data_IF_663140402675
#
_entry.id   IF_663140402675
#
_cell.length_a   1.000
_cell.length_b   1.000
_cell.length_c   1.000
_cell.angle_alpha   90.00
_cell.angle_beta   90.00
_cell.angle_gamma   90.00
#
_symmetry.space_group_name_H-M   'P 1'
#
loop_
_entity.id
_entity.type
_entity.pdbx_description
1 polymer ?
#
# COMPACT_ATOMS: atom_id res chain seq x y z
N UNK A 1 -5.06 -16.97 -20.29
CA UNK A 1 -5.91 -18.03 -19.84
C UNK A 1 -7.35 -17.02 -19.51
N UNK A 2 -8.26 -17.73 -19.59
CA UNK A 2 -9.70 -16.81 -19.42
C UNK A 2 -10.29 -17.21 -18.26
N UNK A 3 -10.55 -16.14 -17.53
CA UNK A 3 -10.79 -15.83 -16.04
C UNK A 3 -9.40 -16.18 -15.33
N UNK A 4 -9.93 -15.90 -13.61
CA UNK A 4 -9.04 -16.74 -12.95
C UNK A 4 -9.18 -18.06 -12.59
N UNK A 5 -7.80 -18.55 -12.50
CA UNK A 5 -7.20 -20.22 -12.29
C UNK A 5 -6.96 -20.35 -10.93
N UNK A 6 -7.78 -20.69 -9.91
CA UNK A 6 -7.57 -21.50 -8.53
C UNK A 6 -6.35 -22.02 -8.58
N UNK A 7 -6.19 -22.64 -9.09
CA UNK A 7 -4.63 -23.85 -9.00
C UNK A 7 -3.26 -23.19 -10.02
N UNK A 8 -3.59 -21.72 -10.07
CA UNK A 8 -2.60 -21.51 -11.03
C UNK A 8 -1.25 -21.12 -10.24
N UNK A 9 -0.81 -21.37 -8.70
CA UNK A 9 0.24 -21.43 -8.23
C UNK A 9 0.55 -22.82 -8.18
N UNK A 10 -0.34 -23.64 -8.34
CA UNK A 10 0.11 -25.09 -8.85
C UNK A 10 -1.36 -25.58 -7.82
N UNK A 11 -1.74 -27.29 -8.18
CA UNK A 11 -2.82 -28.40 -7.93
C UNK A 11 -2.55 -28.49 -5.98
N UNK A 12 -1.42 -28.29 -5.29
CA UNK A 12 -0.73 -28.39 -4.13
C UNK A 12 -1.90 -27.11 -3.15
N UNK A 13 -1.66 -26.01 -3.61
CA UNK A 13 -2.06 -24.78 -3.41
C UNK A 13 -3.32 -24.30 -4.43
N UNK A 14 -4.55 -24.68 -4.42
CA UNK A 14 -6.00 -24.04 -5.14
C UNK A 14 -5.98 -22.80 -4.02
N UNK A 15 -6.19 -21.69 -4.68
CA UNK A 15 -6.86 -20.71 -4.35
C UNK A 15 -8.38 -19.93 -4.81
N UNK A 16 -9.10 -20.80 -4.21
CA UNK A 16 -10.30 -20.73 -4.57
C UNK A 16 -11.25 -18.64 -4.73
N UNK A 17 -12.09 -18.28 -5.43
CA UNK A 17 -12.69 -16.92 -5.28
C UNK A 17 -13.24 -17.04 -4.18
N UNK A 18 -13.32 -15.81 -3.53
CA UNK A 18 -13.85 -15.78 -2.24
C UNK A 18 -15.40 -15.64 -1.89
N UNK A 19 -15.68 -16.56 -0.54
CA UNK A 19 -16.79 -16.66 -0.48
C UNK A 19 -17.54 -14.95 0.42
N UNK A 20 -18.77 -14.97 0.75
CA UNK A 20 -19.52 -13.70 1.00
C UNK A 20 -19.88 -13.79 2.44
N UNK A 21 -20.00 -12.97 3.26
CA UNK A 21 -20.78 -12.60 4.96
C UNK A 21 -22.43 -12.79 3.89
N UNK A 22 -23.43 -13.19 5.20
CA UNK A 22 -24.62 -13.01 4.85
C UNK A 22 -25.19 -11.52 4.24
N UNK A 23 -24.31 -10.69 4.96
CA UNK A 23 -24.79 -9.02 5.01
C UNK A 23 -24.62 -8.52 3.17
N UNK A 24 -23.36 -8.85 2.75
CA UNK A 24 -22.48 -9.06 1.59
C UNK A 24 -23.60 -10.09 0.25
N UNK A 25 -23.83 -10.74 0.59
CA UNK A 25 -24.28 -12.18 -0.65
C UNK A 25 -25.68 -11.48 -1.16
N UNK A 26 -26.67 -10.52 -0.49
CA UNK A 26 -27.73 -9.38 -1.17
C UNK A 26 -26.96 -8.90 -2.20
N UNK A 27 -26.04 -8.37 -1.87
CA UNK A 27 -25.32 -7.23 -2.51
C UNK A 27 -24.76 -7.84 -3.67
N UNK A 28 -24.21 -8.94 -4.17
CA UNK A 28 -23.41 -9.70 -5.14
C UNK A 28 -24.33 -9.72 -6.37
N UNK A 29 -24.17 -9.04 -7.49
CA UNK A 29 -24.55 -8.92 -8.34
C UNK A 29 -24.82 -10.40 -9.59
N UNK A 30 -26.26 -10.89 -9.29
CA UNK A 30 -26.22 -12.59 -10.04
C UNK A 30 -26.87 -11.99 -11.64
N UNK A 31 -26.11 -12.69 -12.69
CA UNK A 31 -26.77 -13.09 -13.96
C UNK A 31 -26.39 -13.73 -14.66
N UNK A 32 -27.64 -14.53 -15.55
CA UNK A 32 -27.10 -16.07 -16.49
C UNK A 32 -25.98 -15.60 -17.11
N UNK A 33 -25.80 -14.80 -17.75
CA UNK A 33 -24.53 -14.53 -18.65
C UNK A 33 -23.06 -13.95 -17.96
N UNK A 34 -23.03 -14.91 -17.02
CA UNK A 34 -21.76 -14.77 -16.14
C UNK A 34 -21.42 -16.50 -16.20
N UNK A 35 -20.36 -16.70 -15.68
CA UNK A 35 -20.37 -17.97 -15.17
C UNK A 35 -20.34 -18.13 -13.42
N UNK A 36 -21.37 -19.98 -13.07
CA UNK A 36 -21.55 -19.28 -12.26
C UNK A 36 -22.57 -18.07 -11.81
N UNK A 37 -22.92 -17.77 -12.45
CA UNK A 37 -24.04 -16.70 -12.72
C UNK A 37 -23.44 -15.11 -11.52
N UNK A 38 -22.01 -15.13 -11.62
CA UNK A 38 -21.36 -14.29 -10.35
C UNK A 38 -19.79 -13.83 -10.97
N UNK A 39 -19.41 -14.74 -12.07
CA UNK A 39 -18.05 -14.65 -12.13
C UNK A 39 -18.02 -13.95 -13.65
N UNK A 40 -17.34 -12.38 -13.88
CA UNK A 40 -17.48 -11.84 -14.92
C UNK A 40 -15.49 -12.24 -15.43
N UNK A 41 -15.68 -12.91 -16.15
CA UNK A 41 -14.20 -13.82 -16.67
C UNK A 41 -13.64 -12.75 -17.57
N UNK A 42 -12.25 -12.29 -17.34
CA UNK A 42 -11.46 -11.65 -18.74
C UNK A 42 -10.41 -12.64 -18.72
N UNK A 43 -9.82 -12.18 -19.43
CA UNK A 43 -8.55 -12.85 -19.92
C UNK A 43 -7.17 -12.55 -18.89
N UNK A 44 -7.06 -13.63 -18.16
CA UNK A 44 -5.96 -13.90 -16.88
C UNK A 44 -6.28 -12.90 -15.49
N UNK A 45 -7.59 -12.60 -15.58
CA UNK A 45 -8.34 -11.97 -14.08
C UNK A 45 -10.58 -12.37 -14.44
N UNK A 46 -10.78 -12.51 -13.00
CA UNK A 46 -11.96 -12.57 -12.80
C UNK A 46 -12.59 -11.67 -11.97
N UNK A 47 -13.67 -10.80 -12.11
CA UNK A 47 -14.69 -9.79 -11.46
C UNK A 47 -15.75 -10.42 -10.81
N UNK A 48 -16.22 -10.18 -9.73
CA UNK A 48 -17.61 -10.27 -8.85
C UNK A 48 -18.06 -8.79 -8.26
N UNK A 49 -18.87 -8.80 -9.20
CA UNK A 49 -19.72 -7.26 -9.24
C UNK A 49 -20.17 -7.13 -7.62
N UNK A 50 -20.34 -5.76 -7.15
CA UNK A 50 -21.65 -5.49 -6.55
C UNK A 50 -22.54 -4.62 -7.28
N UNK A 51 -24.14 -5.32 -6.88
CA UNK A 51 -25.37 -4.28 -7.69
C UNK A 51 -25.55 -3.19 -7.43
N UNK A 52 -25.24 -3.11 -5.55
CA UNK A 52 -25.59 -1.62 -5.46
C UNK A 52 -24.47 -0.80 -5.57
N UNK A 53 -23.96 -0.80 -5.58
CA UNK A 53 -22.28 -0.02 -5.55
C UNK A 53 -22.05 -0.02 -6.79
N UNK A 54 -22.30 -0.77 -8.08
CA UNK A 54 -22.03 -0.95 -9.55
C UNK A 54 -20.27 -0.67 -9.60
N UNK A 55 -19.72 -1.04 -8.64
CA UNK A 55 -18.33 -1.30 -9.07
C UNK A 55 -17.76 -2.63 -8.36
N UNK A 56 -16.70 -3.72 -8.57
CA UNK A 56 -16.29 -4.48 -8.14
C UNK A 56 -16.69 -4.84 -6.21
N UNK A 57 -16.89 -5.72 -6.23
CA UNK A 57 -16.49 -6.23 -4.42
C UNK A 57 -14.98 -7.01 -4.45
N UNK A 58 -14.35 -7.64 -5.65
CA UNK A 58 -12.93 -7.72 -5.35
C UNK A 58 -12.78 -8.39 -7.11
N UNK A 59 -11.56 -8.07 -7.60
CA UNK A 59 -11.23 -8.91 -8.55
C UNK A 59 -9.76 -9.34 -8.27
N UNK A 60 -9.86 -10.85 -8.64
CA UNK A 60 -8.59 -12.00 -8.67
C UNK A 60 -7.90 -11.76 -10.11
N UNK A 61 -6.53 -11.70 -9.92
CA UNK A 61 -5.87 -11.00 -11.09
C UNK A 61 -4.69 -12.68 -11.11
N UNK A 62 -4.12 -13.36 -11.87
CA UNK A 62 -3.12 -14.13 -12.15
C UNK A 62 -2.43 -13.33 -13.24
N UNK A 63 -1.25 -13.49 -12.72
CA UNK A 63 0.41 -12.88 -13.25
C UNK A 63 1.35 -13.96 -12.98
N UNK A 64 1.71 -14.10 -14.84
CA UNK A 64 3.34 -15.11 -14.70
C UNK A 64 3.79 -13.66 -15.58
N UNK A 65 4.72 -12.93 -14.81
CA UNK A 65 6.03 -12.55 -14.80
C UNK A 65 6.59 -13.03 -15.72
N UNK A 66 7.31 -13.89 -16.11
CA UNK A 66 7.51 -14.95 -17.58
C UNK A 66 6.96 -14.86 -18.63
N UNK A 67 6.13 -14.30 -18.80
CA UNK A 67 5.10 -14.04 -20.47
C UNK A 67 4.42 -12.69 -20.19
N UNK A 68 5.08 -11.28 -19.24
CA UNK A 68 5.03 -10.14 -19.51
C UNK A 68 5.51 -9.47 -20.96
N UNK A 69 4.40 -8.61 -21.68
CA UNK A 69 4.85 -8.04 -23.13
C UNK A 69 4.66 -6.65 -22.60
N UNK A 70 5.38 -5.82 -23.70
CA UNK A 70 5.06 -4.61 -23.32
C UNK A 70 4.20 -4.29 -24.29
N UNK A 71 3.06 -4.25 -24.21
CA UNK A 71 1.99 -3.32 -25.06
C UNK A 71 1.57 -2.05 -25.25
N UNK A 72 1.19 -1.07 -26.22
CA UNK A 72 0.44 -0.29 -25.90
C UNK A 72 -0.72 -0.09 -25.73
N UNK A 73 -1.23 1.16 -24.32
CA UNK A 73 -2.35 1.66 -23.35
C UNK A 73 -3.52 1.73 -24.90
N UNK A 74 -4.92 0.77 -24.73
CA UNK A 74 -5.60 1.34 -25.04
C UNK A 74 -6.27 2.86 -24.39
N UNK A 75 -6.90 3.67 -24.51
CA UNK A 75 -7.59 4.88 -24.26
C UNK A 75 -8.78 4.37 -24.05
N UNK A 76 -9.44 4.04 -24.86
CA UNK A 76 -11.34 3.96 -24.45
C UNK A 76 -11.95 2.39 -23.28
N UNK A 77 -12.50 3.01 -22.71
CA UNK A 77 -13.05 2.04 -21.74
C UNK A 77 -14.52 2.01 -22.34
N UNK A 78 -14.52 0.73 -22.05
CA UNK A 78 -16.28 -0.21 -22.37
C UNK A 78 -17.18 -0.52 -21.36
N UNK A 79 -18.29 -0.53 -21.70
CA UNK A 79 -18.86 -1.29 -20.86
C UNK A 79 -18.91 -2.60 -21.54
N UNK A 80 -19.47 -3.58 -20.06
CA UNK A 80 -19.51 -4.57 -20.46
C UNK A 80 -21.13 -4.85 -20.25
N UNK A 81 -21.64 -5.73 -21.54
CA UNK A 81 -23.06 -5.64 -21.49
C UNK A 81 -23.36 -6.83 -21.26
N UNK A 82 -22.75 -8.18 -20.71
CA UNK A 82 -22.86 -9.23 -19.88
C UNK A 82 -23.51 -8.99 -18.44
N UNK A 83 -22.71 -7.88 -17.67
CA UNK A 83 -22.85 -7.28 -16.81
C UNK A 83 -23.95 -6.24 -16.68
N UNK A 84 -24.08 -5.59 -17.24
CA UNK A 84 -24.96 -4.42 -18.13
C UNK A 84 -24.89 -3.32 -17.50
N UNK A 85 -25.38 -1.92 -17.94
CA UNK A 85 -24.96 -0.91 -18.08
C UNK A 85 -25.36 0.08 -16.21
N UNK A 86 -26.61 -0.28 -16.15
CA UNK A 86 -27.05 -0.59 -14.86
C UNK A 86 -25.91 -0.45 -13.33
N UNK A 87 -25.48 -1.56 -13.56
CA UNK A 87 -24.36 -2.20 -12.85
C UNK A 87 -23.27 -1.84 -13.03
N UNK A 88 -22.43 -0.60 -13.65
CA UNK A 88 -21.02 0.14 -13.63
C UNK A 88 -21.57 1.60 -13.29
N UNK A 89 -20.35 1.77 -12.90
CA UNK A 89 -20.03 2.94 -13.24
C UNK A 89 -19.13 3.48 -14.51
N UNK A 90 -20.12 4.23 -15.61
CA UNK A 90 -20.10 4.76 -16.69
C UNK A 90 -18.86 5.99 -16.44
N UNK A 91 -18.54 6.88 -17.89
CA UNK A 91 -17.70 7.88 -18.24
C UNK A 91 -18.51 9.07 -17.23
N UNK A 92 -19.63 9.19 -17.46
CA UNK A 92 -20.42 10.29 -16.77
C UNK A 92 -19.93 10.45 -14.79
N UNK A 93 -19.42 8.90 -14.15
CA UNK A 93 -19.04 9.18 -13.15
C UNK A 93 -17.57 9.70 -12.75
N UNK A 94 -16.73 9.67 -13.97
CA UNK A 94 -15.57 10.18 -13.87
C UNK A 94 -15.01 11.12 -14.65
N UNK A 95 -16.26 12.00 -14.99
CA UNK A 95 -16.06 12.72 -16.35
C UNK A 95 -16.01 14.62 -15.15
N UNK A 96 -14.40 14.90 -15.65
CA UNK A 96 -14.74 16.59 -15.09
C UNK A 96 -14.77 16.57 -13.53
N UNK A 97 -13.90 15.63 -12.91
CA UNK A 97 -13.55 15.42 -11.31
C UNK A 97 -12.85 15.14 -10.91
N UNK A 98 -12.52 14.77 -9.38
CA UNK A 98 -10.97 14.30 -9.20
C UNK A 98 -11.05 13.00 -9.23
N UNK A 99 -12.13 12.46 -9.72
CA UNK A 99 -11.81 10.69 -9.03
C UNK A 99 -11.60 10.10 -11.06
N UNK A 100 -10.58 9.55 -10.93
CA UNK A 100 -10.09 8.28 -11.69
C UNK A 100 -10.70 6.92 -11.88
N UNK A 101 -10.65 6.38 -12.85
CA UNK A 101 -11.11 5.01 -13.45
C UNK A 101 -10.27 3.92 -13.14
N UNK A 102 -9.69 3.63 -11.63
CA UNK A 102 -8.79 2.98 -10.61
C UNK A 102 -8.84 1.47 -11.22
N UNK A 103 -8.09 0.71 -12.13
CA UNK A 103 -7.89 -0.28 -12.02
C UNK A 103 -8.11 -1.34 -10.98
N UNK A 104 -8.64 -2.20 -11.24
CA UNK A 104 -8.27 -3.33 -9.59
C UNK A 104 -7.54 -4.70 -10.11
N UNK A 105 -7.79 -4.76 -11.51
CA UNK A 105 -6.67 -5.55 -12.05
C UNK A 105 -5.91 -4.79 -12.98
N UNK A 106 -4.31 -4.65 -12.30
CA UNK A 106 -3.32 -3.54 -13.37
C UNK A 106 -3.15 -3.96 -14.54
N UNK A 107 -3.64 -2.94 -15.88
CA UNK A 107 -3.14 -3.36 -17.20
C UNK A 107 -1.52 -3.84 -17.14
N UNK A 108 -0.97 -3.47 -16.67
CA UNK A 108 0.71 -3.85 -16.61
C UNK A 108 0.89 -4.79 -15.93
N UNK A 109 0.12 -5.76 -14.83
CA UNK A 109 0.52 -6.71 -14.44
C UNK A 109 -0.53 -8.05 -15.21
N UNK A 110 -1.82 -7.57 -16.06
CA UNK A 110 -2.49 -8.23 -16.54
C UNK A 110 -1.72 -8.74 -18.33
N UNK A 111 -0.88 -7.89 -18.19
CA UNK A 111 -0.49 -7.81 -20.08
C UNK A 111 0.29 -9.00 -20.22
N UNK A 112 0.14 -10.34 -20.22
CA UNK A 112 1.16 -11.17 -20.14
C UNK A 112 0.22 -12.36 -21.22
N UNK A 113 1.05 -13.05 -21.90
CA UNK A 113 0.64 -14.37 -23.08
C UNK A 113 1.78 -14.22 -23.73
N UNK A 114 1.86 -15.82 -24.08
CA UNK A 114 2.29 -16.59 -25.48
C UNK A 114 2.94 -15.74 -26.62
N UNK A 115 2.22 -14.73 -26.78
CA UNK A 115 2.01 -14.00 -27.86
C UNK A 115 1.87 -12.31 -27.33
N UNK A 116 2.44 -11.28 -28.17
CA UNK A 116 2.50 -9.81 -27.90
C UNK A 116 0.77 -9.02 -28.52
N UNK A 117 -0.05 -10.44 -29.04
CA UNK A 117 -1.55 -10.20 -29.32
C UNK A 117 -2.41 -11.08 -28.01
N UNK A 118 -1.98 -11.90 -27.92
CA UNK A 118 -2.94 -12.17 -26.24
C UNK A 118 -2.31 -11.48 -24.80
N UNK A 119 -0.83 -10.75 -24.45
CA UNK A 119 -0.69 -9.75 -24.03
C UNK A 119 -1.63 -8.30 -24.20
N UNK A 120 -1.71 -8.27 -25.52
CA UNK A 120 -2.49 -6.57 -25.96
C UNK A 120 -3.98 -7.08 -25.50
N UNK A 121 -4.61 -8.58 -25.94
CA UNK A 121 -6.11 -8.77 -25.57
C UNK A 121 -6.00 -8.94 -23.93
N UNK A 122 -5.60 -9.06 -23.28
CA UNK A 122 -5.69 -9.15 -21.84
C UNK A 122 -5.20 -7.70 -21.11
N UNK A 123 -4.70 -7.02 -21.62
CA UNK A 123 -4.20 -5.19 -21.31
C UNK A 123 -5.77 -4.48 -21.72
N UNK A 124 -6.30 -4.96 -22.84
CA UNK A 124 -7.19 -4.37 -23.28
C UNK A 124 -8.39 -4.61 -22.51
N UNK A 125 -8.49 -5.59 -22.15
CA UNK A 125 -9.75 -6.22 -21.19
C UNK A 125 -9.49 -5.83 -19.72
N UNK A 126 -8.44 -5.10 -19.29
CA UNK A 126 -8.22 -4.04 -18.31
C UNK A 126 -9.56 -3.17 -18.01
N UNK A 127 -9.58 -2.50 -19.47
CA UNK A 127 -10.38 -1.00 -19.40
C UNK A 127 -12.00 -1.56 -19.30
N UNK A 128 -12.65 -2.29 -19.21
CA UNK A 128 -13.78 -2.63 -19.01
C UNK A 128 -14.22 -1.68 -17.49
N UNK A 129 -15.58 -1.04 -17.38
CA UNK A 129 -15.75 -0.29 -16.03
C UNK A 129 -16.10 -1.22 -14.98
N UNK A 130 -16.34 -2.47 -15.24
CA UNK A 130 -16.52 -3.37 -14.12
C UNK A 130 -15.48 -3.60 -13.29
N UNK A 131 -13.74 -4.03 -14.04
CA UNK A 131 -12.48 -3.66 -13.58
C UNK A 131 -12.08 -2.00 -12.52
N UNK A 132 -13.26 -1.20 -13.01
CA UNK A 132 -13.00 0.27 -12.45
C UNK A 132 -13.50 0.47 -11.24
N UNK A 133 -13.11 1.34 -10.11
CA UNK A 133 -13.78 1.95 -8.98
C UNK A 133 -13.36 2.91 -9.02
N UNK A 134 -13.86 4.12 -8.12
CA UNK A 134 -13.45 5.52 -7.80
C UNK A 134 -12.15 5.43 -7.08
N UNK A 135 -10.93 6.02 -7.86
CA UNK A 135 -9.52 6.23 -7.30
C UNK A 135 -9.53 7.89 -7.10
N UNK A 136 -9.02 8.29 -6.14
CA UNK A 136 -8.73 9.98 -6.47
C UNK A 136 -7.25 10.48 -7.17
N UNK A 137 -7.49 11.48 -7.94
CA UNK A 137 -6.40 11.32 -8.62
C UNK A 137 -4.71 11.63 -8.41
N UNK A 138 -4.77 11.95 -7.29
CA UNK A 138 -3.15 11.95 -6.07
C UNK A 138 -3.34 10.53 -6.28
N UNK A 139 -3.94 9.46 -5.51
CA UNK A 139 -4.26 8.14 -4.78
C UNK A 139 -4.11 7.21 -5.73
N UNK A 140 -4.15 7.28 -6.99
CA UNK A 140 -4.45 6.52 -8.60
C UNK A 140 -2.83 6.76 -9.29
N UNK A 141 -2.02 7.80 -9.42
CA UNK A 141 -0.68 7.41 -10.18
C UNK A 141 0.24 7.12 -9.30
N UNK A 142 0.12 7.60 -7.93
CA UNK A 142 1.41 7.38 -7.38
C UNK A 142 1.44 6.66 -5.83
N UNK A 143 1.21 6.55 -5.14
CA UNK A 143 0.44 5.60 -4.21
C UNK A 143 0.71 4.13 -4.36
N UNK A 144 -0.90 4.20 -4.60
CA UNK A 144 -1.72 2.84 -5.47
C UNK A 144 -0.59 2.18 -6.39
N UNK A 145 0.18 3.36 -7.07
CA UNK A 145 1.01 2.64 -8.29
C UNK A 145 2.00 2.20 -8.09
N UNK A 146 2.42 2.57 -6.97
CA UNK A 146 3.62 2.58 -6.29
C UNK A 146 3.58 0.73 -5.56
N UNK A 147 2.43 0.54 -4.50
CA UNK A 147 1.96 -0.91 -4.08
C UNK A 147 2.17 -1.96 -5.77
N UNK A 148 1.59 -1.01 -6.46
CA UNK A 148 1.09 -2.05 -8.11
C UNK A 148 2.73 -2.57 -8.65
N UNK A 149 3.41 -1.69 -8.51
CA UNK A 149 5.08 -1.92 -9.07
C UNK A 149 5.67 -3.24 -8.17
N UNK A 150 5.73 -2.50 -6.78
CA UNK A 150 6.21 -3.75 -6.02
C UNK A 150 5.68 -4.91 -5.98
N UNK A 151 4.28 -5.29 -6.48
CA UNK A 151 3.43 -6.69 -6.86
C UNK A 151 4.24 -6.91 -7.98
N UNK A 152 3.83 -6.08 -8.68
CA UNK A 152 4.76 -6.50 -10.67
C UNK A 152 6.25 -6.97 -10.28
N UNK A 153 6.92 -6.36 -9.64
CA UNK A 153 8.12 -6.59 -9.72
C UNK A 153 8.80 -7.59 -8.43
N UNK A 154 7.80 -8.46 -7.82
CA UNK A 154 7.66 -9.62 -6.99
C UNK A 154 9.21 -9.92 -7.15
N UNK A 155 10.07 -10.13 -6.63
CA UNK A 155 11.37 -11.26 -6.67
C UNK A 155 11.61 -11.95 -5.46
N UNK A 156 10.14 -12.85 -4.60
CA UNK A 156 10.63 -13.52 -3.11
C UNK A 156 9.69 -14.56 -3.82
N UNK A 157 8.89 -14.94 -4.99
CA UNK A 157 8.21 -15.84 -5.58
C UNK A 157 9.24 -17.14 -6.00
N UNK A 158 8.86 -18.55 -6.29
CA UNK A 158 9.78 -19.26 -6.79
C UNK A 158 10.02 -19.19 -8.34
N UNK A 159 9.06 -19.23 -8.90
CA UNK A 159 9.18 -19.25 -10.67
C UNK A 159 8.08 -18.22 -11.37
N UNK A 160 7.93 -16.80 -11.16
CA UNK A 160 7.36 -15.60 -11.93
C UNK A 160 6.05 -15.47 -11.35
N UNK A 161 5.30 -17.14 -10.81
CA UNK A 161 3.92 -16.77 -10.93
C UNK A 161 2.88 -16.08 -9.16
N UNK A 162 2.22 -14.88 -9.15
CA UNK A 162 1.75 -14.25 -8.76
C UNK A 162 0.27 -14.50 -8.64
N UNK A 163 -1.02 -14.57 -7.47
CA UNK A 163 -2.27 -13.95 -7.73
C UNK A 163 -2.31 -13.00 -6.42
N UNK A 164 -3.66 -11.93 -7.13
CA UNK A 164 -3.77 -11.22 -6.51
C UNK A 164 -4.93 -10.89 -6.22
N UNK A 165 -5.82 -10.71 -5.33
CA UNK A 165 -7.29 -10.55 -5.13
C UNK A 165 -7.13 -8.49 -4.53
N UNK A 166 -7.89 -8.03 -5.28
CA UNK A 166 -7.76 -6.44 -5.24
C UNK A 166 -8.77 -5.89 -5.34
N UNK A 167 -9.69 -4.99 -4.27
CA UNK A 167 -10.96 -4.67 -3.83
C UNK A 167 -11.04 -2.97 -3.35
N UNK A 168 -12.55 -2.35 -3.41
CA UNK A 168 -12.48 -1.32 -2.63
C UNK A 168 -13.27 -1.94 -1.34
N UNK A 169 -13.01 -0.46 -0.41
CA UNK A 169 -13.19 -1.17 0.74
C UNK A 169 -14.31 0.63 1.10
N UNK A 170 -15.48 0.23 1.50
CA UNK A 170 -16.19 1.22 2.16
C UNK A 170 -16.84 1.45 3.62
N UNK A 171 -16.33 2.87 4.35
CA UNK A 171 -16.83 3.25 5.81
C UNK A 171 -18.39 3.42 5.54
N UNK A 172 -18.61 3.35 7.26
CA UNK A 172 -20.17 3.67 7.24
C UNK A 172 -20.53 5.40 6.70
N UNK A 173 -19.51 6.08 6.41
CA UNK A 173 -19.91 7.31 6.11
C UNK A 173 -19.63 7.87 4.35
N UNK A 174 -19.60 6.98 3.60
CA UNK A 174 -19.45 6.59 2.17
C UNK A 174 -19.81 7.78 1.53
N UNK A 175 -18.80 8.66 1.11
CA UNK A 175 -18.85 9.87 0.10
C UNK A 175 -19.62 9.43 -1.44
N UNK A 176 -19.84 10.20 -2.14
CA UNK A 176 -20.83 10.10 -3.11
C UNK A 176 -20.46 11.25 -3.92
N UNK A 177 -20.43 10.55 -5.08
CA UNK A 177 -20.20 11.90 -6.26
C UNK A 177 -22.07 11.34 -7.06
N UNK A 178 -22.62 12.09 -7.89
CA UNK A 178 -24.08 12.18 -8.52
C UNK A 178 -24.00 13.42 -9.72
N UNK A 179 -22.85 12.68 -10.56
CA UNK A 179 -23.44 13.13 -12.18
C UNK A 179 -25.00 13.82 -12.57
N UNK A 180 -24.90 14.89 -13.46
CA UNK A 180 -26.33 15.00 -13.72
C UNK A 180 -26.86 14.02 -14.57
N UNK A 181 -28.44 13.92 -13.64
CA UNK A 181 -29.21 12.71 -14.27
C UNK A 181 -29.14 11.60 -14.25
N UNK A 182 -27.78 11.52 -13.11
CA UNK A 182 -27.56 10.10 -13.11
C UNK A 182 -28.21 9.76 -11.26
N UNK A 183 -28.09 8.22 -10.60
CA UNK A 183 -28.08 7.80 -9.26
C UNK A 183 -26.58 8.04 -8.61
N UNK A 184 -26.88 8.72 -7.45
CA UNK A 184 -25.36 8.75 -6.56
C UNK A 184 -24.38 7.25 -6.56
N UNK A 185 -23.39 7.64 -6.67
CA UNK A 185 -22.18 6.37 -6.85
C UNK A 185 -21.42 6.77 -5.21
N UNK A 186 -21.27 5.59 -4.80
CA UNK A 186 -20.89 5.81 -3.12
C UNK A 186 -18.56 5.62 -4.32
N UNK A 187 -18.20 6.66 -3.13
CA UNK A 187 -16.75 6.21 -3.39
C UNK A 187 -16.06 5.83 -1.91
N UNK A 188 -15.15 4.66 -2.23
CA UNK A 188 -14.47 3.97 -1.67
C UNK A 188 -14.03 4.90 -0.89
N UNK A 189 -14.07 3.91 0.70
CA UNK A 189 -12.79 4.84 1.33
C UNK A 189 -11.42 4.84 1.51
N UNK A 190 -10.75 3.76 0.44
CA UNK A 190 -9.96 2.86 0.58
C UNK A 190 -9.53 1.84 -0.93
N UNK A 191 -9.02 1.27 -0.08
CA UNK A 191 -8.57 -0.43 -1.07
C UNK A 191 -7.50 -1.34 -0.40
N UNK A 192 -7.84 -2.46 -0.54
CA UNK A 192 -6.84 -3.93 -0.08
C UNK A 192 -6.03 -4.14 -1.30
N UNK A 193 -5.24 -4.82 -1.05
CA UNK A 193 -4.75 -6.00 -2.14
C UNK A 193 -4.07 -6.92 -0.82
N UNK A 194 -4.77 -8.64 -1.98
CA UNK A 194 -4.17 -9.79 -0.96
C UNK A 194 -2.89 -10.39 -2.15
N UNK A 195 -2.49 -10.75 -1.82
CA UNK A 195 -0.96 -11.36 -2.84
C UNK A 195 -0.33 -12.33 -2.54
N UNK A 196 -0.57 -13.40 -3.18
CA UNK A 196 -0.39 -14.81 -3.00
C UNK A 196 0.87 -15.58 -4.25
N UNK A 197 2.10 -16.29 -3.10
CA UNK A 197 2.69 -16.59 -4.55
C UNK A 197 3.49 -17.91 -3.40
N UNK A 198 4.43 -18.61 -4.23
CA UNK A 198 4.84 -19.44 -3.34
C UNK A 198 6.41 -19.06 -3.56
N UNK A 199 6.46 -19.16 -2.18
CA UNK A 199 8.26 -18.31 -1.75
C UNK A 199 9.34 -19.07 -2.26
N UNK A 200 9.90 -18.54 -3.10
CA UNK A 200 11.32 -19.26 -3.48
C UNK A 200 12.14 -19.99 -2.40
N UNK A 201 12.21 -19.53 -1.18
CA UNK A 201 13.28 -20.14 0.06
C UNK A 201 12.50 -21.25 0.49
N UNK A 202 11.15 -20.87 1.26
CA UNK A 202 10.42 -21.82 1.67
C UNK A 202 10.12 -22.77 0.58
N UNK A 203 9.59 -23.10 -0.29
CA UNK A 203 8.89 -23.61 -0.88
C UNK A 203 7.18 -23.65 -0.35
N UNK A 204 6.74 -22.80 0.38
CA UNK A 204 5.23 -22.71 0.56
C UNK A 204 5.03 -21.16 0.19
N UNK A 205 3.32 -21.37 0.27
CA UNK A 205 2.51 -20.35 0.29
C UNK A 205 2.74 -19.20 1.20
N UNK A 206 3.15 -17.97 0.25
CA UNK A 206 3.11 -16.91 1.06
C UNK A 206 1.83 -16.02 1.01
N UNK A 207 1.64 -15.13 1.82
CA UNK A 207 0.73 -14.10 1.75
C UNK A 207 0.84 -12.99 2.16
N UNK A 208 1.05 -12.17 1.25
CA UNK A 208 0.84 -10.49 1.91
C UNK A 208 -0.37 -9.45 1.69
N UNK A 209 -1.03 -8.88 2.66
CA UNK A 209 -2.27 -8.26 2.58
C UNK A 209 -1.94 -6.77 2.80
N UNK A 210 -2.34 -5.79 1.97
CA UNK A 210 -1.89 -4.34 2.39
C UNK A 210 -3.94 -3.82 2.39
N UNK A 211 -3.80 -2.93 2.87
CA UNK A 211 -4.44 -1.93 3.05
C UNK A 211 -4.00 -0.23 2.76
N UNK A 212 -4.50 0.39 2.05
CA UNK A 212 -4.28 1.70 1.60
C UNK A 212 -5.87 2.59 1.35
N UNK A 213 -5.98 3.88 2.46
CA UNK A 213 -7.25 4.35 2.57
C UNK A 213 -7.05 5.70 1.28
N UNK A 214 -7.96 6.33 0.96
CA UNK A 214 -8.15 7.66 0.18
C UNK A 214 -9.22 8.53 0.95
N UNK A 215 -8.04 8.79 2.26
CA UNK A 215 -9.36 9.62 3.10
C UNK A 215 -9.72 11.31 2.91
N UNK A 216 -10.00 11.69 3.53
CA UNK A 216 -9.74 13.62 3.67
C UNK A 216 -8.82 14.16 3.51
N UNK A 217 -7.75 13.97 4.01
CA UNK A 217 -6.74 14.81 3.91
C UNK A 217 -5.24 13.92 2.67
N UNK A 218 -6.04 13.00 2.47
CA UNK A 218 -5.41 12.02 0.89
C UNK A 218 -5.90 13.32 -0.19
N UNK A 219 -7.36 13.27 -0.26
CA UNK A 219 -7.89 14.07 -1.42
C UNK A 219 -7.92 15.99 -1.14
N UNK A 220 -7.10 16.39 0.48
CA UNK A 220 -7.18 17.99 0.13
C UNK A 220 -5.62 18.58 -0.54
N UNK A 221 -4.55 17.55 -1.40
CA UNK A 221 -3.76 18.09 -1.89
C UNK A 221 -4.16 18.00 -3.48
N UNK A 222 -4.22 19.28 -3.40
CA UNK A 222 -4.87 19.50 -5.01
C UNK A 222 -3.71 20.28 -5.94
N UNK A 223 -2.26 20.09 -5.20
CA UNK A 223 -1.26 20.26 -6.25
C UNK A 223 -0.11 19.83 -5.81
N UNK A 224 -0.24 18.45 -5.76
CA UNK A 224 0.83 17.95 -4.37
C UNK A 224 2.03 18.33 -4.05
N UNK A 225 1.27 19.67 -3.29
CA UNK A 225 2.29 20.36 -1.95
C UNK A 225 2.26 20.36 -1.04
N UNK A 226 2.96 19.82 -0.20
CA UNK A 226 2.52 19.49 1.42
C UNK A 226 1.60 19.12 2.34
N UNK A 227 2.40 17.97 3.03
CA UNK A 227 1.90 17.33 4.57
C UNK A 227 0.34 16.68 4.59
N UNK A 228 1.23 15.14 3.57
CA UNK A 228 0.79 13.71 3.81
C UNK A 228 1.43 12.60 4.03
N UNK A 229 1.46 11.62 4.86
CA UNK A 229 2.29 10.33 4.79
C UNK A 229 1.33 9.11 4.39
N UNK A 230 1.46 9.00 3.02
CA UNK A 230 0.42 7.40 2.57
C UNK A 230 0.80 6.16 2.89
N UNK A 231 0.86 6.23 4.38
CA UNK A 231 1.82 4.96 4.65
C UNK A 231 1.10 3.62 4.39
N UNK A 232 1.92 2.97 3.52
CA UNK A 232 0.85 1.76 3.52
C UNK A 232 1.04 0.56 4.33
N UNK A 233 -0.12 -0.21 4.24
CA UNK A 233 0.08 -1.15 5.89
C UNK A 233 -0.13 -2.41 5.59
N UNK A 234 0.98 -3.10 5.75
CA UNK A 234 0.75 -4.42 5.56
C UNK A 234 -0.26 -5.03 7.03
N UNK A 235 -1.50 -5.58 6.57
CA UNK A 235 -2.53 -5.93 7.70
C UNK A 235 -2.93 -7.37 7.74
N UNK A 236 -3.91 -7.69 8.54
CA UNK A 236 -4.03 -8.97 8.36
C UNK A 236 -5.01 -9.19 7.02
N UNK A 237 -5.39 -10.21 6.57
CA UNK A 237 -6.26 -11.08 5.92
C UNK A 237 -7.68 -11.10 6.96
N UNK A 238 -7.71 -11.37 7.97
CA UNK A 238 -8.81 -11.00 8.50
C UNK A 238 -9.41 -9.79 8.91
N UNK A 239 -8.57 -8.84 9.04
CA UNK A 239 -9.02 -7.21 8.98
C UNK A 239 -9.78 -6.60 7.64
N UNK A 240 -9.12 -7.41 6.43
CA UNK A 240 -9.90 -7.24 5.47
C UNK A 240 -11.12 -7.61 5.13
N UNK A 241 -11.43 -9.02 5.60
CA UNK A 241 -12.66 -9.98 5.78
C UNK A 241 -13.58 -9.09 6.69
N UNK A 242 -13.56 -8.41 7.54
CA UNK A 242 -14.05 -7.75 7.99
C UNK A 242 -14.81 -6.30 7.74
N UNK A 243 -13.54 -5.60 7.14
CA UNK A 243 -14.17 -4.66 6.55
C UNK A 243 -14.91 -4.71 4.80
N UNK A 244 -14.65 -5.74 4.49
CA UNK A 244 -15.42 -5.94 2.67
C UNK A 244 -16.61 -6.87 3.29
N UNK A 245 -16.57 -7.82 4.36
CA UNK A 245 -17.23 -9.07 4.25
C UNK A 245 -17.40 -10.09 3.09
N UNK A 246 -16.02 -10.30 2.84
CA UNK A 246 -15.24 -11.46 1.76
C UNK A 246 -15.07 -12.12 2.61
N UNK A 247 -15.05 -13.49 2.24
CA UNK A 247 -13.70 -14.65 3.07
C UNK A 247 -12.98 -15.33 2.08
N UNK A 248 -11.77 -15.34 2.15
CA UNK A 248 -11.14 -15.86 1.58
C UNK A 248 -10.71 -17.46 1.91
N UNK A 249 -10.18 -18.34 1.39
CA UNK A 249 -9.77 -19.66 1.88
C UNK A 249 -8.75 -19.33 2.98
N UNK A 250 -9.15 -20.49 4.07
CA UNK A 250 -8.38 -20.49 5.10
C UNK A 250 -6.67 -20.54 5.21
N UNK A 251 -6.34 -21.09 3.84
CA UNK A 251 -4.63 -21.21 3.70
C UNK A 251 -4.12 -19.93 3.52
N UNK A 252 -4.90 -19.15 2.53
CA UNK A 252 -4.75 -17.50 2.64
C UNK A 252 -4.54 -16.91 3.90
N UNK A 253 -5.34 -17.32 4.69
CA UNK A 253 -5.65 -16.68 5.97
C UNK A 253 -4.04 -17.36 7.13
N UNK A 254 -4.09 -18.64 7.07
CA UNK A 254 -3.01 -19.54 7.64
C UNK A 254 -1.61 -19.09 7.40
N UNK A 255 -1.39 -18.42 6.22
CA UNK A 255 -0.31 -18.23 5.57
C UNK A 255 0.27 -16.41 5.48
N UNK A 256 -0.79 -15.80 6.02
CA UNK A 256 -0.71 -14.53 6.23
C UNK A 256 0.31 -14.18 7.23
N UNK A 257 1.28 -13.24 7.46
CA UNK A 257 2.42 -13.36 8.45
C UNK A 257 1.81 -12.65 10.13
N UNK A 258 0.81 -11.91 9.55
CA UNK A 258 0.08 -10.83 11.13
C UNK A 258 -1.01 -11.66 11.35
N UNK A 259 -0.73 -11.72 12.79
CA UNK A 259 -2.23 -11.80 13.64
C UNK A 259 -3.31 -10.96 13.70
N UNK A 260 -4.32 -11.55 13.76
CA UNK A 260 -5.58 -10.79 13.95
C UNK A 260 -6.32 -10.96 15.33
N UNK A 261 -5.95 -12.03 16.55
CA UNK A 261 -6.40 -12.45 17.75
C UNK A 261 -4.78 -12.17 18.70
N UNK A 262 -5.41 -11.77 19.68
CA UNK A 262 -4.15 -11.76 20.63
C UNK A 262 -3.74 -13.11 20.98
N UNK A 263 -2.57 -13.38 21.14
CA UNK A 263 -1.84 -14.99 21.10
C UNK A 263 -0.37 -14.38 21.75
N UNK A 264 -0.55 -14.76 22.87
CA UNK A 264 0.85 -14.59 24.37
C UNK A 264 2.12 -15.44 23.44
N UNK A 265 2.22 -16.75 22.98
CA UNK A 265 3.18 -17.42 22.73
C UNK A 265 3.69 -16.28 21.23
N UNK A 266 3.06 -15.84 20.78
CA UNK A 266 3.58 -15.30 19.70
C UNK A 266 4.05 -13.65 20.21
N UNK A 267 3.18 -13.14 20.73
CA UNK A 267 3.29 -11.83 21.38
C UNK A 267 5.19 -11.97 22.12
N UNK A 268 5.58 -12.84 22.95
CA UNK A 268 6.61 -12.56 23.43
C UNK A 268 7.89 -12.87 22.20
N UNK A 269 7.39 -14.20 21.25
CA UNK A 269 8.79 -14.67 20.32
C UNK A 269 8.85 -13.99 19.70
N UNK A 270 7.82 -13.10 18.55
CA UNK A 270 7.67 -11.91 17.81
C UNK A 270 7.70 -10.44 17.85
N UNK A 271 7.39 -10.15 19.29
CA UNK A 271 7.57 -8.84 19.46
C UNK A 271 6.53 -8.45 19.41
N UNK A 272 5.01 -8.63 19.51
CA UNK A 272 4.01 -8.15 18.95
C UNK A 272 3.38 -6.84 19.78
N UNK A 273 3.17 -5.96 19.64
CA UNK A 273 2.58 -4.72 20.55
C UNK A 273 1.14 -4.83 20.78
N UNK A 274 0.31 -5.20 19.40
CA UNK A 274 -1.12 -4.68 19.55
C UNK A 274 -1.70 -5.74 18.54
N UNK A 275 -3.19 -5.73 19.03
CA UNK A 275 -4.07 -6.72 17.86
C UNK A 275 -5.50 -6.07 17.17
N UNK A 276 -5.65 -6.53 16.05
CA UNK A 276 -5.16 -6.92 15.12
C UNK A 276 -3.85 -6.41 14.70
N UNK A 277 -3.07 -7.18 14.11
CA UNK A 277 -1.75 -6.19 13.95
C UNK A 277 -1.76 -5.37 12.64
N UNK A 278 -1.21 -4.27 12.72
CA UNK A 278 -0.90 -3.57 11.37
C UNK A 278 0.17 -2.86 11.32
N UNK A 279 1.29 -3.33 10.58
CA UNK A 279 2.15 -2.78 10.55
C UNK A 279 2.64 -1.55 9.23
N UNK A 280 3.01 -0.10 9.53
CA UNK A 280 3.81 0.33 8.32
C UNK A 280 4.79 0.20 7.17
N UNK A 281 4.62 -0.02 5.97
CA UNK A 281 5.46 -0.56 4.97
C UNK A 281 5.74 0.86 4.24
N UNK A 282 6.89 1.08 3.70
CA UNK A 282 6.91 2.51 2.96
C UNK A 282 7.96 1.90 1.45
N UNK A 283 8.54 0.66 1.87
CA UNK A 283 9.29 0.12 0.57
C UNK A 283 8.95 -1.75 0.98
N UNK A 284 9.11 -2.75 -0.23
CA UNK A 284 8.92 -3.84 -0.22
C UNK A 284 9.92 -4.55 0.61
N UNK A 285 10.95 -4.49 0.78
CA UNK A 285 12.07 -5.37 1.63
C UNK A 285 11.77 -5.32 3.48
N UNK A 286 10.57 -4.23 3.97
CA UNK A 286 10.17 -3.98 5.11
C UNK A 286 9.05 -4.88 5.36
N UNK A 287 8.35 -5.49 4.35
CA UNK A 287 7.18 -6.60 4.31
C UNK A 287 7.47 -7.97 5.28
N UNK A 288 6.86 -7.28 6.44
CA UNK A 288 7.07 -8.71 7.93
C UNK A 288 6.88 -10.29 6.91
N UNK A 289 7.50 -10.63 7.07
CA UNK A 289 7.34 -12.42 6.88
C UNK A 289 7.08 -13.21 8.42
N UNK A 290 6.64 -14.30 8.16
CA UNK A 290 5.70 -14.72 9.21
C UNK A 290 6.80 -15.58 10.55
N UNK A 291 7.96 -15.47 10.68
CA UNK A 291 9.28 -15.60 11.68
C UNK A 291 10.00 -13.93 11.64
N UNK A 292 9.21 -13.05 11.42
CA UNK A 292 9.99 -11.77 11.41
C UNK A 292 9.75 -11.23 12.38
N UNK A 293 10.48 -11.19 13.91
CA UNK A 293 10.21 -10.18 14.99
C UNK A 293 10.02 -8.81 14.70
N UNK A 294 8.86 -8.08 15.37
CA UNK A 294 8.34 -6.88 14.73
C UNK A 294 9.07 -6.03 15.21
N UNK A 295 9.68 -4.96 14.79
CA UNK A 295 10.35 -3.49 15.38
C UNK A 295 9.73 -3.23 16.71
N UNK A 296 9.79 -3.08 17.80
CA UNK A 296 9.09 -2.13 18.49
C UNK A 296 9.16 -0.49 18.30
N UNK A 297 8.14 0.20 18.43
CA UNK A 297 7.50 1.46 18.12
C UNK A 297 7.19 2.12 19.33
N UNK A 298 8.34 3.23 19.19
CA UNK A 298 8.42 3.92 20.53
C UNK A 298 6.90 4.91 20.41
N UNK A 299 5.70 4.12 21.52
CA UNK A 299 4.42 5.03 21.38
C UNK A 299 4.62 6.01 22.30
N UNK A 300 5.84 6.47 23.42
CA UNK A 300 5.60 7.45 23.99
C UNK A 300 6.94 8.70 24.28
N UNK A 301 7.83 8.58 23.26
CA UNK A 301 8.71 9.69 22.97
C UNK A 301 8.02 10.28 21.68
N UNK A 302 7.52 11.85 22.14
CA UNK A 302 7.05 13.15 20.74
C UNK A 302 8.12 13.60 20.19
N UNK A 303 8.88 12.78 19.81
CA UNK A 303 10.50 13.26 19.02
C UNK A 303 10.34 13.08 17.45
N UNK A 304 10.20 13.79 16.56
CA UNK A 304 9.78 13.84 15.48
C UNK A 304 10.84 14.30 14.45
N UNK A 305 10.92 13.69 13.24
CA UNK A 305 11.87 14.25 11.97
C UNK A 305 10.63 15.41 11.72
N UNK A 306 10.82 16.70 11.60
CA UNK A 306 10.24 17.80 11.27
C UNK A 306 10.82 18.06 9.89
N UNK A 307 12.09 18.20 9.53
CA UNK A 307 12.05 18.44 7.70
C UNK A 307 13.59 17.85 7.72
N UNK A 308 13.47 17.98 6.14
CA UNK A 308 14.62 17.68 5.69
C UNK A 308 15.43 18.15 4.93
N UNK A 309 16.66 18.45 4.50
CA UNK A 309 17.18 19.12 3.16
C UNK A 309 17.35 18.29 2.31
N UNK A 310 17.15 17.75 1.21
CA UNK A 310 17.48 16.63 0.52
C UNK A 310 18.45 17.03 -0.57
N UNK A 311 18.06 18.14 -1.39
CA UNK A 311 18.21 18.63 -2.63
C UNK A 311 18.63 20.23 -2.35
N UNK A 312 20.24 20.48 -1.67
CA UNK A 312 20.53 22.16 -1.11
C UNK A 312 21.20 22.27 -2.32
N UNK A 313 21.36 23.37 -2.58
CA UNK A 313 22.16 24.62 -3.32
C UNK A 313 23.55 24.18 -3.23
N UNK A 314 24.61 23.98 -3.89
CA UNK A 314 25.84 23.87 -4.19
C UNK A 314 26.38 22.04 -4.15
N UNK A 315 27.01 21.88 -3.05
CA UNK A 315 27.85 20.60 -2.64
C UNK A 315 26.87 19.68 -1.77
N UNK A 316 25.57 19.13 -2.05
CA UNK A 316 24.77 18.06 -2.12
C UNK A 316 25.12 17.33 -0.57
N UNK A 317 26.32 16.54 -0.59
CA UNK A 317 26.33 16.18 0.66
C UNK A 317 27.00 17.03 1.79
N UNK A 318 27.27 17.78 1.20
CA UNK A 318 28.03 18.88 2.55
C UNK A 318 26.83 19.52 3.69
N UNK A 319 25.85 19.82 2.27
CA UNK A 319 24.42 20.64 2.81
C UNK A 319 23.44 20.25 2.81
N UNK A 320 23.05 18.73 2.79
CA UNK A 320 22.13 17.70 3.50
C UNK A 320 22.33 17.74 4.77
N UNK A 321 20.69 17.64 5.58
CA UNK A 321 20.35 18.03 6.75
C UNK A 321 19.01 17.41 7.15
N UNK A 322 19.26 16.99 8.53
CA UNK A 322 17.71 16.73 9.15
C UNK A 322 17.54 17.20 10.12
N UNK A 323 16.03 17.62 10.33
CA UNK A 323 16.01 18.87 11.95
C UNK A 323 14.99 17.28 12.62
N UNK A 324 15.32 17.10 13.76
CA UNK A 324 14.32 16.84 14.53
C UNK A 324 13.94 17.86 15.73
N UNK A 325 12.91 17.40 16.21
CA UNK A 325 11.88 18.19 17.06
C UNK A 325 11.75 17.72 18.39
N UNK A 326 11.99 17.87 19.56
CA UNK A 326 10.83 17.63 21.07
C UNK A 326 10.22 18.19 20.54
N UNK A 327 8.78 17.55 20.96
CA UNK A 327 7.40 18.30 21.46
C UNK A 327 6.91 17.45 22.70
N UNK A 328 7.68 16.79 23.89
CA UNK A 328 7.68 16.42 25.03
C UNK A 328 8.05 17.61 25.61
N UNK A 329 6.99 17.58 26.80
CA UNK A 329 7.59 18.67 28.35
C UNK A 329 9.04 18.53 28.82
N UNK A 330 9.91 16.87 28.35
CA UNK A 330 10.52 16.79 29.09
C UNK A 330 12.26 17.00 28.04
N UNK A 331 13.37 17.09 28.86
CA UNK A 331 14.72 17.16 27.67
C UNK A 331 14.90 15.60 27.46
N UNK A 332 15.22 15.40 26.27
CA UNK A 332 15.64 14.26 25.78
C UNK A 332 17.39 14.58 25.42
N UNK A 333 17.47 13.65 25.71
CA UNK A 333 19.16 12.72 25.56
C UNK A 333 19.17 12.01 24.49
N UNK A 334 19.78 12.76 23.07
CA UNK A 334 19.74 11.59 21.64
C UNK A 334 21.10 11.07 21.65
N UNK A 335 21.66 10.34 23.15
CA UNK A 335 23.19 9.90 22.96
C UNK A 335 22.79 8.64 22.50
N UNK A 336 23.35 8.16 21.65
CA UNK A 336 23.67 6.72 20.71
C UNK A 336 22.46 6.56 20.09
N UNK A 337 21.46 7.40 19.54
CA UNK A 337 20.07 7.24 18.41
C UNK A 337 21.09 7.83 17.29
N UNK A 338 20.42 6.88 16.73
CA UNK A 338 20.96 7.29 15.07
C UNK A 338 19.99 7.17 14.07
N UNK A 339 20.08 8.00 12.76
CA UNK A 339 19.28 8.22 11.72
C UNK A 339 19.90 7.21 10.51
N UNK A 340 18.45 6.41 9.71
CA UNK A 340 19.09 5.72 8.74
C UNK A 340 18.26 6.49 7.59
N UNK A 341 18.41 5.79 6.24
CA UNK A 341 17.65 5.80 4.92
C UNK A 341 17.41 4.47 4.51
N UNK A 342 17.21 3.75 5.89
CA UNK A 342 16.88 1.83 5.69
C UNK A 342 17.80 1.38 4.69
N UNK A 343 18.80 1.93 3.41
CA UNK A 343 19.52 0.84 2.61
C UNK A 343 21.13 1.41 3.02
N UNK A 344 21.56 2.25 3.73
CA UNK A 344 23.34 2.43 4.14
C UNK A 344 23.36 2.03 5.36
N UNK A 345 24.45 2.31 6.02
CA UNK A 345 25.24 2.72 7.47
C UNK A 345 24.42 3.45 8.23
N UNK A 346 23.78 3.65 9.01
CA UNK A 346 23.05 4.70 9.68
C UNK A 346 23.88 6.05 10.07
N UNK A 347 23.79 6.98 10.47
CA UNK A 347 24.34 7.76 11.53
C UNK A 347 24.08 7.67 12.65
N UNK A 348 25.38 8.14 13.22
CA UNK A 348 25.07 7.79 14.84
C UNK A 348 25.27 9.36 15.22
N UNK A 349 24.07 9.39 15.60
CA UNK A 349 24.08 10.82 16.02
C UNK A 349 25.61 11.69 16.88
N UNK A 350 26.01 10.86 17.67
CA UNK A 350 26.99 11.29 18.97
C UNK A 350 28.48 11.30 18.14
N UNK A 351 28.30 11.13 16.39
CA UNK A 351 29.20 11.56 15.44
C UNK A 351 29.07 12.79 15.48
N UNK A 352 28.60 13.47 15.65
CA UNK A 352 27.39 15.03 14.96
C UNK A 352 27.49 15.61 15.66
N UNK A 353 27.03 15.67 16.93
CA UNK A 353 26.59 16.06 18.29
C UNK A 353 27.29 15.73 19.20
N UNK A 354 27.97 17.23 20.14
CA UNK A 354 28.71 16.79 21.08
C UNK A 354 28.00 17.39 22.26
N UNK A 355 28.44 17.43 23.38
CA UNK A 355 28.23 17.57 24.74
C UNK A 355 26.63 18.35 25.01
N UNK A 356 26.30 19.95 24.96
CA UNK A 356 24.78 20.26 24.93
C UNK A 356 24.32 19.83 24.10
N UNK A 357 25.13 19.65 22.75
CA UNK A 357 24.19 19.33 21.57
C UNK A 357 23.26 18.30 21.68
N UNK A 358 23.41 17.25 22.49
CA UNK A 358 23.08 15.87 22.57
C UNK A 358 21.53 16.21 23.40
N UNK A 359 21.43 17.46 24.08
CA UNK A 359 20.22 17.19 24.88
C UNK A 359 19.26 18.47 23.84
N UNK A 360 17.80 18.06 23.82
CA UNK A 360 17.10 18.10 23.07
C UNK A 360 16.10 18.90 23.92
N UNK A 361 15.78 20.43 24.19
CA UNK A 361 14.80 20.72 24.92
C UNK A 361 13.67 20.56 24.04
N UNK A 362 12.70 20.99 25.74
CA UNK A 362 10.64 20.89 25.22
C UNK A 362 10.55 22.11 24.10
N UNK A 363 10.16 21.59 22.93
CA UNK A 363 9.60 22.48 21.84
C UNK A 363 10.99 22.96 21.09
N UNK A 364 11.89 22.52 21.02
CA UNK A 364 13.50 23.04 20.20
C UNK A 364 13.18 22.00 18.94
N UNK A 365 13.45 22.17 18.30
CA UNK A 365 14.12 21.88 16.70
C UNK A 365 15.66 22.08 16.77
N UNK A 366 16.25 20.38 16.25
CA UNK A 366 17.82 20.74 16.25
C UNK A 366 17.99 20.00 14.53
N UNK A 367 18.95 20.84 13.73
CA UNK A 367 19.57 19.80 12.61
C UNK A 367 20.82 18.90 12.57
N UNK A 368 20.43 17.63 12.22
CA UNK A 368 21.61 17.42 12.23
C UNK A 368 22.72 17.26 10.98
N UNK A 369 23.80 17.33 11.00
CA UNK A 369 24.69 17.80 9.66
C UNK A 369 26.01 17.68 10.33
N UNK A 370 27.15 17.10 9.92
CA UNK A 370 26.98 16.92 8.11
C UNK A 370 26.32 15.00 8.51
N UNK A 371 25.43 14.39 7.45
CA UNK A 371 24.83 13.66 7.32
C UNK A 371 25.74 12.17 6.99
N UNK A 372 26.86 11.94 6.41
CA UNK A 372 27.59 10.78 6.21
C UNK A 372 28.06 10.04 7.67
N UNK A 373 27.55 8.81 7.31
CA UNK A 373 27.81 8.35 6.15
C UNK A 373 26.34 8.14 5.45
N UNK A 374 25.41 8.31 6.31
CA UNK A 374 24.06 9.10 5.43
C UNK A 374 23.96 9.59 4.27
N UNK A 375 22.97 9.55 3.14
CA UNK A 375 22.96 10.61 2.12
C UNK A 375 21.60 10.10 1.70
N UNK A 376 21.28 11.42 1.62
CA UNK A 376 19.89 11.56 1.32
C UNK A 376 19.60 11.24 -0.47
N UNK A 377 18.72 10.54 -1.06
CA UNK A 377 18.33 10.08 -2.12
C UNK A 377 17.54 11.60 -2.76
N UNK A 378 17.72 12.06 -4.16
CA UNK A 378 17.29 13.12 -4.82
C UNK A 378 15.97 11.88 -5.38
N UNK A 379 16.10 10.78 -5.71
CA UNK A 379 14.98 9.63 -6.06
C UNK A 379 13.75 9.65 -5.18
N UNK A 380 13.83 10.17 -4.13
CA UNK A 380 12.59 9.60 -2.81
C UNK A 380 13.57 8.68 -2.01
N UNK A 381 12.90 8.99 -0.82
CA UNK A 381 13.34 7.78 0.07
C UNK A 381 12.99 7.73 1.82
N UNK A 382 12.72 6.84 2.63
CA UNK A 382 12.42 6.99 4.10
C UNK A 382 13.80 7.53 4.64
N UNK A 383 13.23 8.35 5.89
CA UNK A 383 13.90 8.56 6.88
C UNK A 383 13.71 8.03 8.14
N UNK A 384 14.77 7.77 9.09
CA UNK A 384 13.95 6.58 10.39
C UNK A 384 14.79 7.28 11.53
N UNK A 385 14.40 7.91 12.37
CA UNK A 385 14.92 7.95 13.99
C UNK A 385 14.80 6.85 14.62
N UNK A 386 16.07 6.78 15.49
CA UNK A 386 15.72 5.34 16.48
C UNK A 386 16.61 5.59 17.60
N UNK A 387 16.52 5.39 18.64
CA UNK A 387 16.55 5.39 20.40
C UNK A 387 17.65 3.96 20.28
N UNK A 388 18.68 4.22 21.33
CA UNK A 388 19.59 2.24 21.50
C UNK A 388 18.73 1.90 22.29
N UNK A 389 18.69 0.86 22.09
CA UNK A 389 17.86 -0.60 22.99
C UNK A 389 18.32 -2.27 23.09
N UNK A 390 18.26 -1.82 24.53
CA UNK A 390 19.03 -3.25 24.26
C UNK A 390 18.97 -4.25 24.15
N UNK A 391 19.43 -5.66 23.19
CA UNK A 391 19.01 -6.47 22.60
C UNK A 391 18.15 -6.04 21.11
N UNK A 392 18.31 -5.28 20.84
CA UNK A 392 17.84 -4.65 19.28
C UNK A 392 19.01 -4.15 18.57
N UNK A 393 19.77 -4.89 17.62
CA UNK A 393 20.62 -4.29 16.38
C UNK A 393 19.98 -2.74 15.61
N UNK A 394 18.96 -2.38 15.51
CA UNK A 394 18.41 -1.09 14.96
C UNK A 394 18.49 -0.15 16.12
N UNK A 395 17.76 -1.01 17.63
CA UNK A 395 17.22 0.09 18.35
C UNK A 395 15.99 0.15 18.12
N UNK A 396 14.97 1.12 19.14
CA UNK A 396 13.64 1.07 19.01
C UNK A 396 13.20 2.23 18.10
N UNK A 397 12.08 2.33 16.85
CA UNK A 397 12.30 3.20 16.31
C UNK A 397 11.27 4.56 17.04
N UNK A 398 11.74 5.66 16.78
CA UNK A 398 11.06 6.79 17.48
C UNK A 398 10.00 7.65 16.05
N UNK A 399 10.63 7.64 15.06
CA UNK A 399 10.06 8.69 13.95
C UNK A 399 10.44 8.08 12.69
N UNK A 400 9.61 8.44 11.56
CA UNK A 400 9.86 7.83 10.56
C UNK A 400 9.00 8.66 9.34
N UNK A 401 9.81 9.39 8.26
CA UNK A 401 8.81 10.18 7.32
C UNK A 401 9.48 9.65 5.69
N UNK A 402 8.43 9.30 4.80
CA UNK A 402 8.99 9.85 3.40
C UNK A 402 9.09 10.71 2.94
N UNK A 403 9.75 10.92 1.86
CA UNK A 403 9.90 11.44 0.51
C UNK A 403 9.68 11.02 -0.73
N UNK A 404 8.92 11.60 -1.67
CA UNK A 404 9.30 11.64 -2.94
C UNK A 404 10.19 12.14 -3.85
N UNK A 405 10.50 11.26 -5.23
CA UNK A 405 11.38 12.58 -5.85
C UNK A 405 11.20 13.65 -6.24
N UNK A 406 9.89 14.19 -6.58
CA UNK A 406 9.05 15.36 -6.68
C UNK A 406 9.73 16.10 -5.78
N UNK A 407 9.19 15.67 -4.58
CA UNK A 407 9.68 16.85 -3.36
C UNK A 407 11.02 16.84 -3.35
N UNK A 408 11.83 15.85 -3.66
CA UNK A 408 13.40 16.35 -3.39
C UNK A 408 13.79 16.45 -4.56
N UNK A 409 13.26 17.08 -5.23
CA UNK A 409 13.48 17.31 -6.71
C UNK A 409 13.92 19.23 -7.15
N UNK A 410 13.07 19.48 -6.13
CA UNK A 410 13.30 20.99 -6.05
C UNK A 410 14.68 21.34 -5.19
N UNK A 411 15.14 22.16 -5.70
CA UNK A 411 16.70 22.91 -5.05
C UNK A 411 16.68 23.69 -4.63
N UNK A 412 17.09 23.87 -3.07
CA UNK A 412 17.61 24.68 -1.67
C UNK A 412 16.17 24.72 -1.09
N UNK A 413 15.15 23.73 -0.99
CA UNK A 413 13.94 23.87 -0.54
C UNK A 413 13.86 22.90 0.56
N UNK A 414 13.71 23.32 1.75
CA UNK A 414 13.73 21.67 2.56
C UNK A 414 12.52 21.13 2.52
N UNK A 415 11.98 20.07 2.59
CA UNK A 415 11.06 18.99 2.76
C UNK A 415 10.07 19.25 4.16
N UNK A 416 8.94 19.54 4.29
CA UNK A 416 8.63 19.48 5.44
C UNK A 416 7.81 18.55 5.97
N UNK A 417 7.89 17.67 7.19
CA UNK A 417 7.00 17.18 7.52
C UNK A 417 6.40 17.42 8.44
N UNK A 418 4.95 17.54 8.53
CA UNK A 418 3.69 17.84 9.43
C UNK A 418 4.07 16.54 10.21
N UNK A 419 4.18 17.42 11.67
CA UNK A 419 3.53 16.72 13.07
C UNK A 419 2.23 15.96 12.91
N UNK A 420 2.03 14.83 12.86
CA UNK A 420 0.66 13.97 13.43
C UNK A 420 0.48 13.93 14.96
N UNK A 421 -0.09 14.38 15.41
CA UNK A 421 -1.09 13.98 16.92
C UNK A 421 -1.07 12.51 16.29
N UNK A 422 -1.23 10.98 16.76
CA UNK A 422 -1.67 10.34 17.10
C UNK A 422 -2.80 10.63 17.42
N UNK A 423 -4.34 10.96 17.18
CA UNK A 423 -5.26 10.70 17.55
C UNK A 423 -5.84 9.67 17.91
N UNK A 424 -5.72 9.19 18.92
CA UNK A 424 -6.48 7.81 19.52
C UNK A 424 -7.81 7.82 19.52
N UNK A 425 -8.40 7.84 18.25
CA UNK A 425 -9.73 7.78 18.24
C UNK A 425 -10.16 6.62 18.32
#
# INVERSE_FOLDING_TARGET
MVGYNPEFLGTDFPLPMPSFSPSLVGNVLRKPELRDDIYVDYINFTVIMNRVRRSPLVTALNIDQNLLKKVERKSRWDIDTRVGCEYQLDNDYYANNCWDRGHLARRASAAWGHSTQEARRASDATFFFTNAALQHENFNPDEWLALEDWVKDLTLDQNGLITEFTGPIYGDFGRTITPSGRKPAVVPSGFFKIVCFINGQTQELDVRACIMWQDADSMADRRGRKLFNFQRYQVTVSEIEELTGLFFDYKIYEKNPLLFNENEGAKEKLNIDSFPECIPVDEPEEMISQETKRQDIGEELPVYIAAAMVNSKGDERQNEWVSVINLSPDEIDLTGWTLSDMKRVPLELDTVLAGEQRILKPGEARQIKPLNPLALSNKGSTIALYQPMEGSERGLRIDRVHYTQKQASVEGVPIVFSYQRKNKS
#
